data_IF_105823298275
#
_entry.id   IF_105823298275
#
_cell.length_a   1.000
_cell.length_b   1.000
_cell.length_c   1.000
_cell.angle_alpha   90.00
_cell.angle_beta   90.00
_cell.angle_gamma   90.00
#
_symmetry.space_group_name_H-M   'P 1'
#
loop_
_entity.id
_entity.type
_entity.pdbx_description
1 polymer ?
#
# COMPACT_ATOMS: atom_id res chain seq x y z
N UNK A 1 8.48 -14.03 -4.46
CA UNK A 1 9.62 -13.59 -5.08
C UNK A 1 10.48 -12.91 -5.10
N UNK A 2 11.92 -12.80 -5.36
CA UNK A 2 12.45 -11.74 -5.39
C UNK A 2 11.96 -10.29 -5.75
N UNK A 3 12.31 -9.33 -4.88
CA UNK A 3 12.18 -8.01 -5.24
C UNK A 3 12.61 -8.14 -6.54
N UNK A 4 12.02 -7.26 -7.79
CA UNK A 4 12.44 -7.00 -9.32
C UNK A 4 13.09 -5.56 -8.95
N UNK A 5 14.69 -5.47 -7.94
CA UNK A 5 15.33 -4.27 -8.06
C UNK A 5 16.09 -3.87 -9.33
N UNK A 6 15.46 -4.41 -10.87
CA UNK A 6 15.97 -3.51 -12.08
C UNK A 6 14.60 -2.36 -12.13
N UNK A 7 13.64 -2.66 -11.18
CA UNK A 7 12.89 -1.35 -11.50
C UNK A 7 13.19 -0.32 -11.11
N UNK A 8 13.46 0.90 -11.33
CA UNK A 8 13.44 2.17 -10.57
C UNK A 8 12.83 2.61 -10.18
N UNK A 9 12.64 3.82 -9.41
CA UNK A 9 11.34 4.21 -8.74
C UNK A 9 11.74 5.46 -9.34
N UNK A 10 10.55 6.24 -10.24
CA UNK A 10 10.37 6.98 -10.99
C UNK A 10 9.95 8.85 -9.70
N UNK A 11 9.51 8.20 -8.61
CA UNK A 11 9.32 9.08 -7.84
C UNK A 11 9.53 8.20 -5.74
N UNK A 12 10.01 9.27 -5.19
CA UNK A 12 10.65 8.76 -3.78
C UNK A 12 9.10 8.75 -2.85
N UNK A 13 9.29 8.56 -2.00
CA UNK A 13 8.16 8.49 -0.55
C UNK A 13 7.71 9.49 -0.29
N UNK A 14 8.22 10.97 -0.63
CA UNK A 14 7.91 12.16 -0.33
C UNK A 14 6.77 13.11 -1.39
N UNK A 15 7.49 12.59 -2.39
CA UNK A 15 6.87 12.56 -3.89
C UNK A 15 5.34 12.05 -3.96
N UNK A 16 5.23 10.99 -3.74
CA UNK A 16 4.31 9.80 -3.81
C UNK A 16 3.30 10.13 -2.63
N UNK A 17 3.29 10.75 -1.60
CA UNK A 17 2.60 11.15 -0.24
C UNK A 17 2.20 12.73 -0.73
N UNK A 18 2.79 13.26 -1.52
CA UNK A 18 2.45 14.68 -1.75
C UNK A 18 1.13 14.56 -3.22
N UNK A 19 1.48 13.71 -4.04
CA UNK A 19 0.93 13.12 -5.07
C UNK A 19 -0.36 12.93 -3.98
N UNK A 20 -0.24 11.76 -3.69
CA UNK A 20 -2.23 11.04 -2.96
C UNK A 20 -2.69 12.32 -2.26
N UNK A 21 -2.11 13.27 -1.68
CA UNK A 21 -2.90 13.98 -0.75
C UNK A 21 -3.16 14.63 -1.75
N UNK A 22 -2.48 15.17 -2.62
CA UNK A 22 -3.56 16.35 -3.83
C UNK A 22 -4.66 15.48 -4.69
N UNK A 23 -4.37 14.15 -4.74
CA UNK A 23 -5.37 13.64 -5.56
C UNK A 23 -6.35 12.66 -5.02
N UNK A 24 -6.23 12.37 -4.20
CA UNK A 24 -7.25 11.77 -3.06
C UNK A 24 -6.98 12.16 -1.55
N UNK A 25 -7.25 13.35 -1.27
CA UNK A 25 -7.32 13.74 0.30
C UNK A 25 -7.98 13.22 0.99
N UNK A 26 -8.92 12.61 0.37
CA UNK A 26 -10.27 12.07 1.65
C UNK A 26 -9.46 10.60 1.98
N UNK A 27 -8.24 9.99 1.54
CA UNK A 27 -7.19 8.69 2.28
C UNK A 27 -7.56 9.47 3.68
N UNK A 28 -6.92 9.92 4.15
CA UNK A 28 -6.06 10.93 5.11
C UNK A 28 -7.46 12.12 5.65
N UNK A 29 -8.03 12.79 5.19
CA UNK A 29 -8.71 14.14 5.45
C UNK A 29 -7.46 15.15 6.16
N UNK A 30 -7.67 15.32 7.78
CA UNK A 30 -7.28 16.27 8.46
C UNK A 30 -5.99 15.46 9.05
N UNK A 31 -5.81 13.97 8.82
CA UNK A 31 -4.91 13.07 9.40
C UNK A 31 -4.02 12.60 8.56
N UNK A 32 -2.98 11.66 9.58
CA UNK A 32 -1.51 11.47 8.98
C UNK A 32 -2.02 9.50 8.96
N UNK A 33 -2.70 9.21 8.75
CA UNK A 33 -3.18 7.16 8.87
C UNK A 33 -2.28 6.61 7.93
N UNK A 34 -2.71 7.18 6.69
CA UNK A 34 -2.01 6.10 5.55
C UNK A 34 -0.52 7.22 5.07
N UNK A 35 0.11 6.55 4.95
CA UNK A 35 1.81 7.24 4.10
C UNK A 35 2.56 6.21 3.68
N UNK A 36 2.96 6.29 3.03
CA UNK A 36 4.40 5.69 2.36
C UNK A 36 5.56 6.17 3.30
N UNK A 37 6.47 4.70 3.54
CA UNK A 37 7.52 5.29 4.31
C UNK A 37 9.03 5.21 3.69
N UNK A 38 8.62 4.22 2.72
CA UNK A 38 10.07 4.40 1.46
C UNK A 38 9.51 3.59 0.33
N UNK A 39 10.10 4.36 -0.71
CA UNK A 39 9.79 3.69 -2.16
C UNK A 39 11.46 3.09 -2.49
N UNK A 40 11.64 1.68 -2.89
CA UNK A 40 12.78 1.47 -3.50
C UNK A 40 12.47 0.65 -4.57
N UNK A 41 13.76 0.27 -5.14
CA UNK A 41 13.15 -0.60 -6.83
C UNK A 41 12.25 -2.01 -6.38
N UNK A 42 11.55 -1.83 -7.23
CA UNK A 42 10.53 -3.06 -7.43
C UNK A 42 9.50 -2.80 -6.12
N UNK A 43 9.56 -2.12 -5.54
CA UNK A 43 8.02 -1.90 -4.12
C UNK A 43 8.67 -0.74 -3.28
N UNK A 44 7.35 -0.94 -2.22
CA UNK A 44 7.71 0.22 -1.11
C UNK A 44 7.32 -0.49 0.32
N UNK A 45 7.23 -0.09 1.21
CA UNK A 45 6.79 -0.05 2.53
C UNK A 45 6.04 1.53 2.62
N UNK A 46 4.65 0.84 3.45
CA UNK A 46 3.32 1.46 3.90
C UNK A 46 3.16 1.60 5.11
N UNK A 47 2.49 2.39 6.01
CA UNK A 47 1.95 2.55 7.25
C UNK A 47 0.64 2.72 7.10
N UNK A 48 0.19 2.09 8.45
CA UNK A 48 -1.22 2.34 8.63
C UNK A 48 -0.39 3.07 10.16
N UNK A 49 -0.67 4.03 10.71
CA UNK A 49 -0.77 4.60 12.23
C UNK A 49 -2.64 4.24 12.67
N UNK A 50 -2.59 3.45 13.09
CA UNK A 50 -3.85 3.09 13.65
C UNK A 50 -4.09 3.58 14.71
N UNK A 51 -5.28 3.84 15.26
CA UNK A 51 -5.92 4.74 16.27
C UNK A 51 -7.39 4.20 16.19
N UNK A 52 -8.22 4.49 17.26
CA UNK A 52 -9.56 4.34 17.25
C UNK A 52 -10.66 4.41 16.42
N UNK A 53 -10.40 5.26 14.98
CA UNK A 53 -10.85 5.34 13.86
C UNK A 53 -10.82 4.12 13.31
N UNK A 54 -10.02 3.04 13.38
CA UNK A 54 -9.48 1.87 12.84
C UNK A 54 -9.69 0.96 13.58
N UNK A 55 -10.19 0.88 14.47
CA UNK A 55 -10.65 -0.17 15.28
C UNK A 55 -11.56 -0.80 15.22
N UNK A 56 -12.08 -1.86 15.25
CA UNK A 56 -13.67 -2.46 15.60
C UNK A 56 -14.02 -2.89 16.76
N UNK A 57 -14.95 -3.60 17.44
CA UNK A 57 -15.50 -3.81 18.68
C UNK A 57 -14.69 -4.56 19.15
N UNK A 58 -13.92 -4.62 20.47
CA UNK A 58 -12.82 -5.81 20.85
C UNK A 58 -11.39 -5.24 20.71
N UNK A 59 -11.10 -3.69 20.25
CA UNK A 59 -9.83 -3.03 20.29
C UNK A 59 -8.85 -3.82 19.47
N UNK A 60 -9.52 -4.24 18.31
CA UNK A 60 -8.51 -4.61 17.28
C UNK A 60 -8.90 -3.72 16.15
N UNK A 61 -7.75 -3.84 14.75
CA UNK A 61 -7.81 -3.10 13.73
C UNK A 61 -8.83 -3.91 12.81
N UNK A 62 -9.75 -3.45 11.98
CA UNK A 62 -10.79 -3.65 11.48
C UNK A 62 -9.87 -3.69 9.94
N UNK A 63 -10.40 -5.59 9.38
CA UNK A 63 -9.84 -5.91 8.30
C UNK A 63 -10.40 -4.59 6.90
N UNK A 64 -11.22 -3.82 6.75
CA UNK A 64 -11.44 -2.68 6.08
C UNK A 64 -9.93 -1.85 5.97
N UNK A 65 -9.66 -1.43 7.61
CA UNK A 65 -8.21 -0.53 7.55
C UNK A 65 -6.65 -1.68 7.08
N UNK A 66 -7.00 -3.01 7.19
CA UNK A 66 -5.90 -3.53 6.16
C UNK A 66 -5.55 -3.86 5.20
N UNK A 67 -6.77 -3.45 4.52
CA UNK A 67 -7.31 -3.96 3.18
C UNK A 67 -6.88 -2.46 2.10
N UNK A 68 -7.20 -1.72 3.02
CA UNK A 68 -7.07 0.40 2.78
C UNK A 68 -5.34 0.16 2.40
N UNK A 69 -4.73 -0.78 3.45
CA UNK A 69 -3.09 -0.54 3.80
C UNK A 69 -2.62 -1.36 2.59
N UNK A 70 -3.19 -2.54 2.17
CA UNK A 70 -3.21 -2.83 1.20
C UNK A 70 -3.32 -2.39 -0.49
N UNK A 71 -4.52 -2.20 -0.70
CA UNK A 71 -4.56 -1.44 -1.27
C UNK A 71 -3.49 -0.08 -1.97
N UNK A 72 -3.18 0.76 -0.96
CA UNK A 72 -1.98 1.94 -0.77
C UNK A 72 -0.92 1.38 -1.44
N UNK A 73 -0.30 0.22 -0.37
CA UNK A 73 0.72 0.04 -1.00
C UNK A 73 0.71 -0.73 -2.36
N UNK A 74 -0.22 -0.88 -3.36
CA UNK A 74 -0.44 -1.19 -4.46
C UNK A 74 -0.37 0.17 -5.14
N UNK A 75 -1.11 0.98 -4.56
CA UNK A 75 -0.78 2.18 -5.67
C UNK A 75 0.11 3.21 -5.33
N UNK A 76 0.51 2.94 -4.36
CA UNK A 76 2.31 3.94 -4.38
C UNK A 76 3.53 2.86 -5.29
N UNK A 77 3.34 1.71 -5.35
CA UNK A 77 4.12 0.57 -6.00
C UNK A 77 3.33 1.44 -7.69
N UNK A 78 2.45 1.65 -8.65
CA UNK A 78 2.18 1.97 -9.47
C UNK A 78 2.37 3.51 -9.71
N UNK A 79 2.16 4.39 -8.75
CA UNK A 79 2.60 6.24 -9.38
C UNK A 79 4.33 5.88 -8.81
N UNK A 80 4.89 5.18 -8.04
CA UNK A 80 6.20 5.63 -8.37
C UNK A 80 7.14 4.72 -9.52
N UNK A 81 6.31 3.44 -9.71
CA UNK A 81 6.98 3.11 -10.68
C UNK A 81 6.67 2.45 -13.11
N UNK A 82 5.10 2.79 -12.46
CA UNK A 82 4.69 3.29 -13.86
C UNK A 82 4.58 5.27 -14.28
N UNK A 83 4.71 5.59 -13.22
CA UNK A 83 4.87 7.29 -13.07
C UNK A 83 3.71 8.02 -12.47
N UNK A 84 3.57 9.26 -12.29
CA UNK A 84 2.53 9.95 -11.51
C UNK A 84 0.79 9.93 -12.06
N UNK A 85 0.90 8.92 -13.14
CA UNK A 85 -0.81 8.90 -13.40
C UNK A 85 -1.70 8.47 -12.47
N UNK A 86 -2.24 9.53 -11.91
CA UNK A 86 -3.79 9.36 -11.09
C UNK A 86 -4.75 8.16 -11.61
N UNK A 87 -4.73 7.86 -12.88
CA UNK A 87 -6.15 7.11 -13.30
C UNK A 87 -5.69 5.44 -13.20
N UNK A 88 -4.52 4.91 -12.00
CA UNK A 88 -4.23 3.52 -12.03
C UNK A 88 -5.65 2.80 -11.13
N UNK A 89 -6.23 2.15 -11.69
CA UNK A 89 -7.62 1.87 -10.86
C UNK A 89 -7.02 0.45 -10.36
N UNK A 90 -7.23 -0.26 -9.48
CA UNK A 90 -7.19 -1.58 -8.75
C UNK A 90 -8.64 -2.31 -9.73
N UNK A 91 -7.58 -3.39 -9.87
CA UNK A 91 -8.65 -4.80 -11.04
C UNK A 91 -9.08 -5.51 -10.52
N UNK A 92 -8.52 -5.96 -9.18
CA UNK A 92 -8.29 -7.12 -7.75
C UNK A 92 -7.71 -6.77 -6.89
N UNK A 93 -8.18 -6.94 -5.89
CA UNK A 93 -7.47 -7.09 -4.34
C UNK A 93 -7.83 -8.52 -3.18
N UNK A 94 -7.21 -9.58 -3.45
CA UNK A 94 -7.79 -10.61 -2.47
C UNK A 94 -6.43 -10.54 -1.10
N UNK A 95 -7.14 -10.56 -0.25
CA UNK A 95 -6.17 -10.43 0.86
C UNK A 95 -6.78 -11.76 2.68
N UNK A 96 -5.75 -12.09 2.84
CA UNK A 96 -5.74 -13.41 3.90
C UNK A 96 -5.50 -12.34 5.63
N UNK A 97 -6.03 -12.66 6.55
CA UNK A 97 -5.90 -12.64 7.33
C UNK A 97 -5.25 -13.51 8.63
N UNK A 98 -4.29 -13.54 9.51
CA UNK A 98 -3.72 -14.50 10.19
C UNK A 98 -3.61 -14.06 11.10
N UNK A 99 -3.85 -13.24 12.14
CA UNK A 99 -3.25 -12.53 13.59
C UNK A 99 -4.30 -11.41 13.37
N UNK A 100 -4.30 -10.70 14.77
CA UNK A 100 -5.07 -9.56 15.46
C UNK A 100 -4.09 -8.84 15.36
N UNK A 101 -4.48 -7.46 14.77
CA UNK A 101 -3.17 -6.02 15.26
C UNK A 101 -4.62 -5.49 15.90
N UNK A 102 -3.14 -4.30 16.95
CA UNK A 102 -3.52 -3.45 17.90
C UNK A 102 -3.28 -2.11 17.62
N UNK A 103 -4.05 -1.10 18.11
CA UNK A 103 -3.68 -0.10 17.44
C UNK A 103 -2.04 0.66 17.63
N UNK A 104 -1.98 1.46 16.82
CA UNK A 104 -0.08 1.44 16.13
C UNK A 104 0.19 1.38 15.49
N UNK A 105 1.04 1.77 14.77
CA UNK A 105 1.91 1.43 13.66
C UNK A 105 1.87 0.28 13.13
N UNK A 106 1.38 0.18 12.16
CA UNK A 106 0.87 -1.03 11.29
C UNK A 106 1.53 -0.90 9.82
N UNK A 107 2.81 -1.61 9.27
CA UNK A 107 3.64 -1.91 8.16
C UNK A 107 3.29 -3.01 7.04
N UNK A 108 3.31 -2.42 5.78
CA UNK A 108 2.99 -3.19 4.75
C UNK A 108 3.58 -2.70 3.77
N UNK A 109 4.60 -4.36 3.58
CA UNK A 109 5.68 -4.66 2.85
C UNK A 109 5.30 -4.71 1.33
N UNK A 110 4.96 -4.04 0.72
CA UNK A 110 4.97 -4.20 -0.95
C UNK A 110 5.38 -4.24 -1.76
N UNK A 111 5.41 -5.20 -2.66
CA UNK A 111 6.60 -5.86 -3.63
C UNK A 111 5.72 -6.28 -4.70
N UNK A 112 6.31 -5.07 -5.74
CA UNK A 112 6.35 -5.78 -7.38
C UNK A 112 6.40 -6.95 -8.15
N UNK A 113 5.69 -7.95 -8.16
CA UNK A 113 5.48 -9.13 -8.94
C UNK A 113 6.05 -9.47 -10.40
N UNK A 114 5.23 -7.91 -11.14
CA UNK A 114 5.06 -7.62 -12.40
C UNK A 114 4.85 -6.27 -12.82
N UNK A 115 5.19 -5.80 -13.68
CA UNK A 115 5.17 -4.25 -14.25
C UNK A 115 5.14 -4.78 -15.60
N UNK A 116 3.75 -4.85 -16.05
CA UNK A 116 3.92 -4.89 -17.68
C UNK A 116 3.20 -3.81 -18.30
N UNK A 117 2.82 -3.55 -19.20
CA UNK A 117 1.94 -2.03 -20.05
C UNK A 117 0.82 -1.77 -19.49
N UNK A 118 0.14 -2.60 -19.10
CA UNK A 118 -0.96 -2.18 -18.72
C UNK A 118 -1.42 -3.14 -17.38
N UNK A 119 -0.89 -3.51 -16.79
CA UNK A 119 -1.15 -3.98 -15.26
C UNK A 119 0.29 -4.25 -14.82
N UNK A 120 -0.02 -4.03 -13.48
CA UNK A 120 0.71 -3.99 -12.39
C UNK A 120 0.46 -4.94 -11.41
N UNK A 121 1.03 -6.48 -11.14
CA UNK A 121 0.56 -7.46 -10.10
C UNK A 121 1.45 -6.96 -8.66
N UNK A 122 1.05 -7.24 -7.63
CA UNK A 122 1.79 -7.12 -6.48
C UNK A 122 1.88 -7.85 -5.56
N UNK A 123 2.10 -8.01 -4.65
CA UNK A 123 1.84 -8.74 -3.09
C UNK A 123 2.19 -7.75 -1.75
N UNK A 124 1.56 -7.82 -1.13
CA UNK A 124 2.07 -6.84 0.42
C UNK A 124 1.93 -7.94 1.79
N UNK A 125 2.95 -8.10 2.35
CA UNK A 125 3.33 -8.68 3.60
C UNK A 125 2.68 -7.34 4.69
N UNK A 126 1.46 -7.63 5.93
CA UNK A 126 1.39 -6.55 6.52
C UNK A 126 1.55 -7.25 8.15
N UNK A 127 2.39 -6.27 8.70
CA UNK A 127 2.70 -6.71 9.69
C UNK A 127 2.57 -6.05 10.93
N UNK A 128 2.69 -6.26 12.27
CA UNK A 128 2.38 -5.39 13.18
C UNK A 128 3.22 -5.44 14.55
N UNK A 129 2.93 -4.75 15.74
CA UNK A 129 4.00 -5.21 17.06
C UNK A 129 4.79 -5.34 17.19
N UNK A 130 5.67 -5.76 18.47
CA UNK A 130 7.33 -5.51 18.44
C UNK A 130 7.64 -6.13 17.79
N UNK A 131 7.34 -7.46 17.75
CA UNK A 131 8.07 -8.82 16.73
C UNK A 131 7.88 -8.46 15.28
N UNK A 132 7.22 -7.65 14.90
CA UNK A 132 6.94 -7.27 13.50
C UNK A 132 6.29 -9.01 12.95
N UNK A 133 5.24 -9.03 13.57
CA UNK A 133 4.77 -10.53 12.83
C UNK A 133 3.66 -10.35 11.89
N UNK A 134 3.51 -11.10 10.58
CA UNK A 134 2.47 -11.26 9.65
C UNK A 134 1.03 -11.19 10.20
N UNK A 135 0.55 -10.04 10.07
CA UNK A 135 -0.83 -9.78 10.51
C UNK A 135 -2.44 -10.32 9.23
N UNK A 136 -1.57 -9.65 8.31
CA UNK A 136 -2.31 -10.39 6.86
C UNK A 136 -1.01 -10.20 5.49
N UNK A 137 -1.77 -10.66 4.40
CA UNK A 137 -1.22 -10.93 3.22
C UNK A 137 -2.17 -10.65 2.56
N UNK A 138 -1.50 -10.05 1.08
CA UNK A 138 -2.75 -9.84 0.29
C UNK A 138 -2.44 -9.52 -1.17
N UNK A 139 -2.79 -9.78 -2.22
CA UNK A 139 -2.52 -9.89 -3.75
C UNK A 139 -3.35 -9.44 -4.48
N UNK A 140 -2.55 -8.12 -5.31
CA UNK A 140 -3.79 -7.43 -6.47
C UNK A 140 -3.28 -7.12 -7.53
N UNK A 141 -3.89 -6.42 -8.72
CA UNK A 141 -3.94 -6.02 -9.93
C UNK A 141 -3.96 -4.39 -9.86
N UNK A 142 -3.29 -3.91 -10.08
CA UNK A 142 -3.69 -2.29 -10.37
C UNK A 142 -3.64 -2.50 -12.40
N UNK A 143 -4.45 -1.56 -12.99
CA UNK A 143 -4.34 -1.52 -14.11
C UNK A 143 -3.87 -0.14 -14.72
N UNK A 144 -3.05 0.24 -15.96
CA UNK A 144 -2.42 1.31 -16.03
C UNK A 144 -2.94 1.87 -16.76
N UNK A 145 -3.75 2.99 -17.52
CA UNK A 145 -4.12 3.66 -18.39
C UNK A 145 -2.98 3.73 -19.55
N UNK A 146 -3.75 3.33 -20.70
CA UNK A 146 -2.52 4.20 -21.90
C UNK A 146 -2.62 5.69 -21.94
N UNK A 147 -1.90 5.94 -22.49
CA UNK A 147 -1.75 7.80 -23.01
C UNK A 147 -2.97 7.59 -23.80
N UNK A 148 -3.90 8.85 -24.21
CA UNK A 148 -4.31 8.91 -25.72
C UNK A 148 -3.00 9.17 -26.68
#
# INVERSE_FOLDING_TARGET
MPAQSDLKPMLNAAEVNALMASVYPQLNDNFTSYEAIEVFPGGCTVRLNADERHLRPGGTVSGPSLFTLADIGGYVCVLSHAGPDALSVTVNLDINFMRKAEAGPIDGHCRILKLGKSLMVFDIDIVAGPNGHTVAHATGTYSIPKKP
#
